data_IF_230237310906
#
_entry.id   IF_230237310906
#
_cell.length_a   1.000
_cell.length_b   1.000
_cell.length_c   1.000
_cell.angle_alpha   90.00
_cell.angle_beta   90.00
_cell.angle_gamma   90.00
#
_symmetry.space_group_name_H-M   'P 1'
#
loop_
_entity.id
_entity.type
_entity.pdbx_description
1 polymer ?
#
# COMPACT_ATOMS: atom_id res chain seq x y z
N UNK A 1 -50.22 62.53 -0.38
CA UNK A 1 -49.67 61.70 -1.57
C UNK A 1 -48.53 61.19 -1.24
N UNK A 2 -48.26 59.94 -0.66
CA UNK A 2 -46.61 59.38 -0.97
C UNK A 2 -46.64 57.68 -1.40
N UNK A 3 -46.15 57.21 -2.38
CA UNK A 3 -45.92 55.95 -2.96
C UNK A 3 -45.51 55.21 -2.06
N UNK A 4 -45.99 53.75 -1.88
CA UNK A 4 -44.62 53.05 -1.38
C UNK A 4 -43.59 52.16 -2.71
N UNK A 5 -42.53 52.42 -2.95
CA UNK A 5 -41.44 52.09 -3.30
C UNK A 5 -41.57 50.67 -3.28
N UNK A 6 -41.54 48.91 -4.02
CA UNK A 6 -41.38 48.06 -3.68
C UNK A 6 -39.77 48.01 -4.53
N UNK A 7 -38.48 47.55 -3.90
CA UNK A 7 -37.63 46.87 -3.41
C UNK A 7 -37.77 45.51 -4.11
N UNK A 8 -37.56 45.19 -5.15
CA UNK A 8 -37.33 43.49 -5.97
C UNK A 8 -35.55 43.39 -5.35
N UNK A 9 -35.50 42.10 -4.50
CA UNK A 9 -34.11 41.72 -3.95
C UNK A 9 -34.17 40.42 -4.91
N UNK A 10 -33.36 40.77 -6.17
CA UNK A 10 -32.55 39.54 -7.35
C UNK A 10 -32.03 39.16 -6.35
N UNK A 11 -31.85 37.83 -5.56
CA UNK A 11 -30.71 37.21 -4.54
C UNK A 11 -30.13 36.36 -6.31
N UNK A 12 -28.87 36.58 -6.72
CA UNK A 12 -27.56 35.46 -7.06
C UNK A 12 -27.70 34.92 -6.34
N UNK A 13 -27.98 33.56 -6.42
CA UNK A 13 -27.20 32.13 -6.75
C UNK A 13 -25.76 32.14 -7.34
N UNK A 14 -24.85 32.34 -6.72
CA UNK A 14 -23.83 32.19 -7.45
C UNK A 14 -23.23 30.48 -6.57
N UNK A 15 -23.07 29.65 -7.65
CA UNK A 15 -22.85 28.04 -7.34
C UNK A 15 -21.60 27.94 -6.91
N UNK A 16 -21.74 27.39 -5.62
CA UNK A 16 -20.75 26.90 -4.87
C UNK A 16 -19.96 25.81 -5.63
N UNK A 17 -19.09 26.73 -6.60
CA UNK A 17 -17.91 25.86 -7.48
C UNK A 17 -17.17 24.76 -6.32
N UNK A 18 -17.57 23.59 -6.13
CA UNK A 18 -16.71 22.30 -5.64
C UNK A 18 -15.63 22.16 -5.64
N UNK A 19 -14.35 22.72 -5.21
CA UNK A 19 -13.20 22.89 -4.96
C UNK A 19 -12.89 21.20 -4.73
N UNK A 20 -12.68 20.28 -5.77
CA UNK A 20 -12.27 18.83 -5.36
C UNK A 20 -10.82 19.19 -4.24
N UNK A 21 -11.26 19.10 -3.31
CA UNK A 21 -10.06 19.19 -2.32
C UNK A 21 -8.83 18.58 -2.34
N UNK A 22 -7.54 19.28 -2.62
CA UNK A 22 -6.43 19.12 -2.37
C UNK A 22 -5.87 18.12 -1.05
N UNK A 23 -6.66 17.66 -0.88
CA UNK A 23 -6.15 16.41 0.14
C UNK A 23 -5.20 15.55 -0.49
N UNK A 24 -4.10 14.97 0.71
CA UNK A 24 -3.16 14.37 -0.26
C UNK A 24 -3.98 13.10 0.37
N UNK A 25 -3.59 11.96 -1.14
CA UNK A 25 -3.98 10.56 -0.93
C UNK A 25 -3.15 10.19 0.39
N UNK A 26 -4.18 9.15 1.57
CA UNK A 26 -3.15 8.87 2.47
C UNK A 26 -3.44 7.19 2.31
N UNK A 27 -2.28 6.48 2.55
CA UNK A 27 -2.31 5.22 2.80
C UNK A 27 -3.39 4.97 3.79
N UNK A 28 -4.08 3.49 3.75
CA UNK A 28 -4.66 3.08 4.96
C UNK A 28 -3.88 2.62 5.78
N UNK A 29 -4.14 1.46 6.74
CA UNK A 29 -3.43 1.13 7.64
C UNK A 29 -2.59 -0.61 7.65
N UNK A 30 -1.86 -0.70 8.27
CA UNK A 30 -1.05 -1.78 8.19
C UNK A 30 -0.98 -2.10 10.55
N UNK A 31 -1.65 -3.69 10.82
CA UNK A 31 -1.35 -4.07 11.52
C UNK A 31 -0.90 -5.30 11.43
N UNK A 32 0.51 -5.48 12.29
CA UNK A 32 0.93 -6.72 12.46
C UNK A 32 0.75 -7.31 14.16
N UNK A 33 0.21 -8.32 14.29
CA UNK A 33 0.38 -9.33 15.61
C UNK A 33 0.63 -10.38 15.85
N UNK A 34 1.91 -10.69 15.96
CA UNK A 34 2.79 -12.75 15.97
C UNK A 34 2.40 -13.15 14.15
N UNK A 35 1.91 -13.69 13.97
CA UNK A 35 1.80 -14.44 12.57
C UNK A 35 1.04 -13.55 11.73
N UNK A 36 0.25 -12.83 11.78
CA UNK A 36 -0.51 -12.04 11.40
C UNK A 36 -0.54 -10.84 11.15
N UNK A 37 -0.80 -10.50 9.80
CA UNK A 37 -0.61 -9.33 9.37
C UNK A 37 -1.94 -8.65 8.65
N UNK A 38 -1.85 -7.45 9.11
CA UNK A 38 -3.45 -6.54 8.20
C UNK A 38 -2.81 -5.67 7.36
N UNK A 39 -3.15 -5.20 6.06
CA UNK A 39 -3.34 -3.97 5.06
C UNK A 39 -5.04 -4.03 5.20
N UNK A 40 -5.09 -2.69 4.95
CA UNK A 40 -6.78 -1.93 5.10
C UNK A 40 -6.03 -1.36 3.65
N UNK A 41 -6.71 -0.88 2.58
CA UNK A 41 -6.42 -0.06 1.80
C UNK A 41 -7.45 1.41 1.87
N UNK A 42 -7.23 2.44 1.12
CA UNK A 42 -8.17 3.58 0.75
C UNK A 42 -9.48 3.74 0.08
N UNK A 43 -9.80 2.05 -0.13
CA UNK A 43 -11.14 1.89 -0.75
C UNK A 43 -12.14 1.45 0.42
N UNK A 44 -11.27 0.86 1.64
CA UNK A 44 -12.03 0.47 2.50
C UNK A 44 -11.86 -1.37 2.64
N UNK A 45 -11.18 -1.84 1.45
CA UNK A 45 -10.62 -3.16 1.39
C UNK A 45 -9.39 -4.12 2.20
N UNK A 46 -9.81 -4.62 2.82
CA UNK A 46 -8.73 -4.54 4.14
C UNK A 46 -8.31 -6.71 3.52
N UNK A 47 -6.95 -6.89 3.73
CA UNK A 47 -6.43 -8.19 3.82
C UNK A 47 -5.51 -8.52 4.98
N UNK A 48 -6.37 -9.67 5.50
CA UNK A 48 -5.51 -10.22 6.53
C UNK A 48 -4.38 -11.14 6.31
N UNK A 49 -3.54 -11.74 6.31
CA UNK A 49 -2.93 -12.60 5.95
C UNK A 49 -1.76 -13.30 7.37
N UNK A 50 -2.07 -14.29 7.11
CA UNK A 50 -1.55 -15.86 8.49
C UNK A 50 -0.72 -16.64 7.33
N UNK A 51 0.64 -16.42 8.30
CA UNK A 51 1.68 -17.86 7.93
C UNK A 51 2.22 -18.58 9.03
N UNK A 52 2.73 -19.55 8.23
CA UNK A 52 3.29 -20.90 9.38
C UNK A 52 3.77 -20.40 10.36
N UNK A 53 3.90 -20.98 11.57
CA UNK A 53 4.82 -20.84 12.39
C UNK A 53 6.33 -20.20 12.34
N UNK A 54 6.82 -19.55 13.10
CA UNK A 54 8.38 -19.25 12.34
C UNK A 54 9.42 -20.01 12.67
N UNK A 55 9.56 -21.12 13.10
CA UNK A 55 9.97 -22.17 13.82
C UNK A 55 9.45 -23.57 12.56
N UNK A 56 8.18 -23.25 11.62
CA UNK A 56 7.86 -24.50 10.92
C UNK A 56 8.48 -24.22 9.70
N UNK A 57 9.11 -25.00 9.10
CA UNK A 57 10.00 -25.13 7.43
C UNK A 57 8.73 -25.40 6.76
N UNK A 58 7.72 -23.91 6.41
CA UNK A 58 6.81 -24.22 5.86
C UNK A 58 6.43 -22.59 5.41
N UNK A 59 6.04 -22.77 3.66
CA UNK A 59 6.17 -21.66 3.02
C UNK A 59 4.87 -21.38 2.81
N UNK A 60 3.62 -21.99 3.73
CA UNK A 60 2.39 -21.39 3.63
C UNK A 60 1.36 -20.21 3.81
N UNK A 61 1.15 -19.69 3.41
CA UNK A 61 0.31 -18.56 3.29
C UNK A 61 -1.12 -18.37 3.47
N UNK A 62 -2.09 -18.01 4.33
CA UNK A 62 -3.29 -18.08 3.73
C UNK A 62 -3.89 -16.49 3.96
N UNK A 63 -4.41 -15.72 3.12
CA UNK A 63 -4.82 -14.76 3.13
C UNK A 63 -6.48 -14.63 2.93
N UNK A 64 -6.87 -13.89 3.98
CA UNK A 64 -8.44 -13.35 4.20
C UNK A 64 -8.65 -11.99 3.67
N UNK A 65 -9.54 -11.67 2.84
CA UNK A 65 -9.85 -10.56 2.14
C UNK A 65 -11.15 -10.13 2.01
N UNK A 66 -11.72 -9.09 2.51
CA UNK A 66 -13.01 -8.38 1.98
C UNK A 66 -12.94 -7.01 1.77
N UNK A 67 -13.46 -6.50 0.87
CA UNK A 67 -14.07 -5.49 0.60
C UNK A 67 -14.94 -4.49 1.34
N UNK A 68 -14.66 -3.21 1.21
CA UNK A 68 -15.18 -2.14 2.30
C UNK A 68 -16.92 -2.44 1.62
N UNK A 69 -18.01 -1.54 2.78
CA UNK A 69 -18.97 -1.76 2.12
C UNK A 69 -20.33 -2.98 2.78
N UNK A 70 -21.13 -2.41 3.21
CA UNK A 70 -22.21 -3.66 3.68
C UNK A 70 -22.73 -4.65 2.84
N UNK A 71 -22.65 -5.75 3.93
CA UNK A 71 -22.92 -7.03 3.41
C UNK A 71 -21.84 -7.54 2.29
N UNK A 72 -20.76 -7.02 2.35
CA UNK A 72 -19.46 -7.99 1.90
C UNK A 72 -18.84 -9.16 2.31
N UNK A 73 -19.06 -10.23 1.75
CA UNK A 73 -18.35 -11.51 1.86
C UNK A 73 -16.52 -11.35 2.41
N UNK A 74 -16.36 -12.47 3.08
CA UNK A 74 -14.78 -12.54 2.90
C UNK A 74 -14.46 -13.54 1.87
N UNK A 75 -13.23 -13.65 1.50
CA UNK A 75 -12.87 -14.68 0.67
C UNK A 75 -11.73 -14.82 1.29
N UNK A 76 -11.23 -16.43 0.97
CA UNK A 76 -9.86 -16.99 1.62
C UNK A 76 -8.79 -16.94 0.23
N UNK A 77 -7.93 -16.85 0.13
CA UNK A 77 -6.78 -17.44 -0.53
C UNK A 77 -5.65 -18.54 -0.04
N UNK A 78 -4.94 -18.82 -0.71
CA UNK A 78 -3.87 -20.31 -0.09
C UNK A 78 -2.46 -19.84 -0.72
N UNK A 79 -1.74 -19.83 -0.34
CA UNK A 79 -0.28 -19.47 -1.32
C UNK A 79 1.30 -20.63 -0.78
N UNK A 80 1.32 -21.10 -1.85
CA UNK A 80 2.67 -22.26 -1.55
C UNK A 80 3.63 -21.30 -1.71
N UNK A 81 4.36 -20.58 -0.72
CA UNK A 81 5.72 -19.61 -1.01
C UNK A 81 7.05 -21.08 -1.26
N UNK A 82 7.47 -20.56 -2.63
CA UNK A 82 8.66 -21.38 -2.85
C UNK A 82 10.30 -20.68 -3.23
N UNK A 83 11.20 -21.27 -2.36
CA UNK A 83 12.41 -20.20 -2.52
C UNK A 83 13.61 -21.07 -2.70
N UNK A 84 13.37 -22.06 -3.41
CA UNK A 84 14.34 -22.97 -4.02
C UNK A 84 14.90 -24.24 -2.86
N UNK A 85 14.66 -23.48 -1.98
CA UNK A 85 15.17 -24.71 -0.73
C UNK A 85 14.22 -25.59 0.29
N UNK A 86 13.33 -24.92 0.46
CA UNK A 86 12.21 -25.12 1.35
C UNK A 86 11.70 -26.53 0.59
N UNK A 87 11.03 -27.42 2.27
CA UNK A 87 10.30 -28.48 1.02
C UNK A 87 8.78 -27.88 0.57
N UNK A 88 8.20 -28.17 -0.13
CA UNK A 88 6.87 -28.06 -0.68
C UNK A 88 5.68 -29.21 -0.58
N UNK A 89 4.34 -28.42 -0.65
CA UNK A 89 3.50 -29.56 -0.31
C UNK A 89 3.30 -30.90 -1.94
N UNK A 90 3.38 -31.88 -1.27
CA UNK A 90 3.37 -33.07 -2.49
C UNK A 90 1.73 -33.18 -3.18
N UNK A 91 1.67 -33.39 -4.51
CA UNK A 91 0.65 -33.68 -5.36
C UNK A 91 -0.49 -33.27 -4.76
N UNK A 92 -2.09 -33.79 -4.21
CA UNK A 92 -3.24 -33.28 -4.00
C UNK A 92 -2.95 -32.82 -2.56
N UNK A 93 -3.49 -31.77 -1.98
CA UNK A 93 -3.37 -31.09 -0.90
C UNK A 93 -5.21 -31.07 -0.34
N UNK A 94 -5.45 -31.03 1.13
CA UNK A 94 -6.77 -30.64 1.51
C UNK A 94 -6.51 -29.96 3.00
N UNK A 95 -7.43 -29.24 3.13
CA UNK A 95 -7.68 -28.10 4.22
C UNK A 95 -8.26 -29.00 5.23
N UNK A 96 -7.09 -29.36 6.60
CA UNK A 96 -8.17 -29.47 7.94
C UNK A 96 -7.71 -28.27 8.81
N UNK A 97 -9.35 -28.49 9.65
CA UNK A 97 -9.23 -27.16 10.47
C UNK A 97 -10.15 -27.99 12.09
N UNK A 98 -9.17 -27.93 13.29
CA UNK A 98 -9.43 -28.52 14.34
C UNK A 98 -9.77 -30.01 14.42
N UNK A 99 -8.51 -30.83 13.34
CA UNK A 99 -9.31 -32.27 12.95
C UNK A 99 -10.48 -32.70 12.06
N UNK A 100 -11.29 -31.52 11.76
CA UNK A 100 -12.25 -31.78 10.59
C UNK A 100 -11.80 -31.55 9.02
N UNK A 101 -11.34 -32.09 8.33
CA UNK A 101 -11.29 -32.31 7.26
C UNK A 101 -12.45 -31.49 6.34
N UNK A 102 -11.58 -30.39 5.48
CA UNK A 102 -12.79 -29.57 4.81
C UNK A 102 -12.37 -29.65 3.34
N UNK A 103 -12.20 -30.58 3.13
CA UNK A 103 -11.82 -31.06 1.29
C UNK A 103 -10.63 -30.36 1.11
N UNK A 104 -10.59 -30.78 -0.46
CA UNK A 104 -9.30 -30.86 -1.46
C UNK A 104 -9.08 -28.69 -1.88
N UNK A 105 -7.96 -28.42 -1.55
CA UNK A 105 -7.74 -27.11 -1.27
C UNK A 105 -6.45 -26.81 -2.71
N UNK A 106 -6.26 -26.05 -3.23
CA UNK A 106 -5.01 -25.26 -3.81
C UNK A 106 -4.25 -24.48 -4.00
N UNK A 107 -3.07 -24.33 -4.18
CA UNK A 107 -2.48 -22.91 -4.47
C UNK A 107 -3.42 -22.08 -5.38
N UNK A 108 -3.80 -21.28 -4.91
CA UNK A 108 -4.47 -19.95 -5.56
C UNK A 108 -3.91 -18.95 -6.76
N UNK A 109 -2.60 -19.19 -6.98
CA UNK A 109 -1.80 -18.56 -7.48
C UNK A 109 -1.63 -17.03 -6.93
N UNK A 110 -1.28 -16.02 -8.14
CA UNK A 110 -1.40 -14.39 -7.48
C UNK A 110 -2.31 -13.86 -8.24
N UNK A 111 -2.81 -14.07 -9.15
CA UNK A 111 -4.24 -13.09 -10.26
C UNK A 111 -5.51 -13.10 -9.40
N UNK A 112 -5.61 -13.68 -7.99
CA UNK A 112 -7.05 -13.81 -7.26
C UNK A 112 -8.24 -14.42 -7.87
N UNK A 113 -8.06 -15.33 -8.97
CA UNK A 113 -9.17 -15.26 -9.47
C UNK A 113 -9.68 -16.95 -9.19
N UNK A 114 -8.68 -17.49 -8.45
CA UNK A 114 -9.03 -18.93 -7.24
C UNK A 114 -9.19 -18.73 -6.08
N UNK A 115 -10.15 -19.35 -5.25
CA UNK A 115 -10.67 -18.51 -3.79
C UNK A 115 -10.94 -20.38 -3.28
N UNK A 116 -10.73 -20.62 -1.97
CA UNK A 116 -11.14 -21.40 -1.14
C UNK A 116 -12.54 -21.24 -1.58
N UNK A 117 -13.53 -22.36 -0.89
CA UNK A 117 -14.87 -22.54 -1.12
C UNK A 117 -15.59 -21.80 0.15
N UNK A 118 -16.57 -21.35 -0.02
CA UNK A 118 -17.23 -20.78 0.75
C UNK A 118 -17.77 -21.33 2.20
N UNK A 119 -18.01 -22.88 2.15
CA UNK A 119 -18.00 -24.19 3.19
C UNK A 119 -16.73 -23.78 4.11
N UNK A 120 -15.35 -23.53 3.39
CA UNK A 120 -14.05 -23.42 3.81
C UNK A 120 -14.39 -22.43 4.58
N UNK A 121 -13.95 -21.05 4.05
CA UNK A 121 -14.08 -19.86 4.91
C UNK A 121 -14.85 -20.02 6.06
N UNK A 122 -16.17 -20.15 5.74
CA UNK A 122 -16.69 -19.74 6.86
C UNK A 122 -16.05 -20.88 7.58
N UNK A 123 -15.72 -22.10 7.74
CA UNK A 123 -15.12 -22.95 9.32
C UNK A 123 -13.83 -21.90 9.56
N UNK A 124 -13.10 -21.99 8.48
CA UNK A 124 -11.83 -21.04 9.22
C UNK A 124 -12.09 -19.56 10.04
N UNK A 125 -13.41 -18.74 9.28
CA UNK A 125 -13.78 -17.87 10.13
C UNK A 125 -14.38 -18.19 11.73
N UNK A 126 -14.76 -19.19 11.55
CA UNK A 126 -15.50 -19.97 13.07
C UNK A 126 -14.18 -20.21 14.17
N UNK A 127 -13.27 -20.60 13.69
CA UNK A 127 -12.42 -21.01 14.67
C UNK A 127 -11.20 -20.19 14.90
N UNK A 128 -10.83 -19.50 13.89
CA UNK A 128 -10.09 -18.21 13.92
C UNK A 128 -9.53 -17.24 15.54
N UNK A 129 -11.04 -16.71 16.05
CA UNK A 129 -11.51 -16.01 16.83
C UNK A 129 -11.32 -16.81 17.92
N UNK A 130 -10.59 -17.82 18.73
CA UNK A 130 -10.47 -18.93 19.27
C UNK A 130 -8.90 -19.68 19.12
N UNK A 131 -8.95 -20.57 19.75
CA UNK A 131 -7.74 -21.59 19.67
C UNK A 131 -7.84 -22.66 17.69
N UNK A 132 -6.77 -22.80 17.11
CA UNK A 132 -7.01 -22.76 15.80
C UNK A 132 -6.45 -23.69 15.38
N UNK A 133 -5.99 -25.42 15.32
CA UNK A 133 -5.30 -26.05 14.40
C UNK A 133 -5.59 -26.13 12.87
N UNK A 134 -4.92 -25.06 12.36
CA UNK A 134 -5.21 -25.17 11.07
C UNK A 134 -3.82 -25.62 10.31
N UNK A 135 -4.15 -26.73 9.39
CA UNK A 135 -3.36 -27.23 8.55
C UNK A 135 -3.39 -27.45 7.15
N UNK A 136 -2.71 -27.73 6.13
CA UNK A 136 -2.86 -28.29 4.43
C UNK A 136 -2.44 -29.72 5.00
N UNK A 137 -2.91 -30.54 4.50
CA UNK A 137 -2.53 -32.08 3.90
C UNK A 137 -2.04 -32.24 2.87
N UNK A 138 -0.50 -32.56 2.23
CA UNK A 138 -0.52 -32.99 1.29
C UNK A 138 -0.72 -34.76 1.29
N UNK A 139 -0.31 -35.06 -0.06
CA UNK A 139 -0.75 -36.69 -0.57
C UNK A 139 0.28 -37.89 0.08
N UNK A 140 1.37 -37.64 0.74
CA UNK A 140 2.26 -37.89 1.63
C UNK A 140 1.70 -37.82 2.80
N UNK A 141 0.52 -37.03 3.42
CA UNK A 141 0.39 -37.11 4.79
C UNK A 141 1.04 -36.16 5.52
N UNK A 142 2.08 -35.61 4.87
CA UNK A 142 3.00 -34.49 5.76
C UNK A 142 1.85 -33.16 5.88
N UNK A 143 2.14 -32.53 6.93
CA UNK A 143 1.20 -31.50 8.02
C UNK A 143 1.92 -30.34 7.23
N UNK A 144 1.40 -28.85 6.72
CA UNK A 144 1.81 -27.40 6.71
C UNK A 144 0.90 -26.95 7.39
N UNK A 145 1.31 -26.48 8.70
CA UNK A 145 0.37 -25.48 9.51
C UNK A 145 0.68 -24.03 9.35
N UNK A 146 -0.95 -23.67 9.35
CA UNK A 146 -1.06 -22.24 9.13
C UNK A 146 -1.30 -21.42 10.79
N UNK A 147 -0.53 -20.84 11.73
CA UNK A 147 -0.90 -20.19 12.71
C UNK A 147 -1.62 -19.76 13.11
N UNK A 148 -2.62 -19.89 13.98
CA UNK A 148 -3.71 -19.16 15.20
C UNK A 148 -3.46 -18.14 15.57
N UNK A 149 -1.71 -18.27 16.05
CA UNK A 149 -1.46 -17.12 16.71
C UNK A 149 -1.30 -15.47 15.91
N UNK A 150 -2.48 -14.41 16.89
CA UNK A 150 -2.90 -13.24 16.55
C UNK A 150 -3.73 -12.93 15.44
N UNK A 151 -4.59 -14.42 14.86
CA UNK A 151 -5.58 -14.09 14.01
C UNK A 151 -6.89 -13.34 14.79
N UNK A 152 -6.85 -13.79 16.09
CA UNK A 152 -7.99 -12.87 16.30
C UNK A 152 -8.14 -11.38 16.60
N UNK A 153 -6.76 -11.02 16.75
CA UNK A 153 -6.75 -9.38 17.01
C UNK A 153 -6.43 -8.76 15.56
N UNK A 154 -6.35 -9.16 14.86
CA UNK A 154 -5.87 -8.57 13.41
C UNK A 154 -7.21 -8.39 12.64
N UNK A 155 -8.06 -9.86 12.77
CA UNK A 155 -9.46 -9.84 12.31
C UNK A 155 -10.60 -8.70 13.06
N UNK A 156 -9.92 -8.53 14.20
CA UNK A 156 -11.02 -7.79 15.16
C UNK A 156 -10.39 -6.07 14.49
N UNK A 157 -8.91 -5.66 14.04
CA UNK A 157 -8.57 -4.53 13.61
C UNK A 157 -9.11 -4.60 12.97
N UNK A 158 -9.49 -5.49 11.74
CA UNK A 158 -10.30 -5.26 10.41
C UNK A 158 -11.50 -4.96 10.46
N UNK A 159 -12.39 -5.29 11.60
CA UNK A 159 -13.77 -5.11 11.49
C UNK A 159 -13.75 -3.55 12.05
N UNK A 160 -12.83 -3.26 13.22
CA UNK A 160 -12.78 -2.08 13.59
C UNK A 160 -12.58 -1.17 12.45
N UNK A 161 -11.62 -1.13 11.56
CA UNK A 161 -11.23 0.06 10.50
C UNK A 161 -12.74 0.05 9.21
N UNK A 162 -13.25 -1.51 8.84
CA UNK A 162 -14.53 -1.55 8.51
C UNK A 162 -15.36 -0.97 8.84
N UNK A 163 -15.76 -0.40 10.34
CA UNK A 163 -16.75 -0.31 11.54
C UNK A 163 -17.74 -1.35 11.11
N UNK A 164 -17.45 -2.65 11.64
CA UNK A 164 -18.28 -3.50 11.60
C UNK A 164 -18.76 -4.51 13.22
N UNK A 165 -17.76 -3.78 14.17
CA UNK A 165 -17.97 -4.51 15.61
C UNK A 165 -19.00 -4.19 15.90
N UNK A 166 -19.59 -5.19 16.43
CA UNK A 166 -21.40 -4.75 17.08
C UNK A 166 -22.13 -5.16 15.72
N UNK A 167 -21.51 -5.47 14.95
CA UNK A 167 -22.71 -5.81 13.83
C UNK A 167 -23.14 -7.59 13.30
N UNK A 168 -24.22 -7.95 13.07
CA UNK A 168 -23.83 -9.71 12.72
C UNK A 168 -22.78 -10.08 11.65
N UNK A 169 -22.64 -9.03 10.74
CA UNK A 169 -21.36 -9.17 9.71
C UNK A 169 -19.40 -9.37 10.46
N UNK A 170 -20.15 -9.09 12.14
CA UNK A 170 -18.37 -8.93 12.44
C UNK A 170 -17.88 -10.46 12.46
N UNK A 171 -16.11 -10.77 12.44
CA UNK A 171 -15.68 -11.47 12.69
C UNK A 171 -15.39 -12.03 13.98
N UNK A 172 -14.87 -11.23 14.53
CA UNK A 172 -14.85 -11.54 16.23
C UNK A 172 -15.92 -10.97 17.05
N UNK A 173 -16.31 -9.91 17.33
CA UNK A 173 -17.56 -9.20 18.21
C UNK A 173 -18.35 -8.81 17.27
N UNK A 174 -19.43 -10.00 17.04
CA UNK A 174 -21.12 -9.66 16.47
C UNK A 174 -21.80 -8.88 17.32
N UNK A 175 -22.59 -8.97 16.97
CA UNK A 175 -24.00 -8.23 17.55
C UNK A 175 -24.60 -7.49 16.68
N UNK A 176 -25.75 -6.60 17.45
CA UNK A 176 -27.23 -6.53 16.54
C UNK A 176 -27.08 -5.17 16.04
N UNK A 177 -26.48 -4.55 15.83
CA UNK A 177 -25.85 -3.32 14.57
C UNK A 177 -26.34 -3.25 13.44
N UNK A 178 -26.96 -2.85 12.79
CA UNK A 178 -28.06 -2.70 11.42
C UNK A 178 -26.23 -3.06 10.39
N UNK A 179 -26.79 -3.88 9.89
CA UNK A 179 -25.40 -4.30 8.63
C UNK A 179 -25.18 -3.48 7.79
N UNK A 180 -26.27 -2.58 7.41
CA UNK A 180 -26.30 -1.29 6.93
C UNK A 180 -25.81 0.19 7.02
N UNK A 181 -25.05 -0.23 8.76
CA UNK A 181 -24.40 1.09 9.39
C UNK A 181 -23.37 0.89 8.85
N UNK A 182 -22.45 0.31 8.30
CA UNK A 182 -21.08 -0.11 7.86
C UNK A 182 -21.04 0.90 6.42
N UNK A 183 -19.59 1.75 6.96
CA UNK A 183 -20.00 2.61 5.31
C UNK A 183 -19.67 2.14 4.08
N UNK A 184 -20.15 2.92 3.36
CA UNK A 184 -19.74 1.96 1.90
C UNK A 184 -18.09 2.42 1.63
N UNK A 185 -17.86 1.36 0.65
CA UNK A 185 -16.47 1.51 0.04
C UNK A 185 -16.41 2.75 -0.82
N UNK A 186 -14.97 2.93 -0.49
CA UNK A 186 -14.34 4.04 -0.84
C UNK A 186 -14.31 4.53 -2.65
N UNK A 187 -14.21 5.06 -3.62
CA UNK A 187 -14.14 4.87 -5.25
C UNK A 187 -12.23 5.09 -5.12
N UNK A 188 -11.85 4.24 -5.81
CA UNK A 188 -10.14 4.62 -6.06
C UNK A 188 -9.91 5.88 -6.65
N UNK A 189 -9.29 6.54 -5.94
CA UNK A 189 -8.91 8.09 -6.34
C UNK A 189 -8.20 7.56 -8.13
N UNK A 190 -8.59 8.78 -8.84
CA UNK A 190 -8.24 8.77 -10.43
C UNK A 190 -6.75 9.42 -10.58
N UNK A 191 -6.11 9.43 -10.80
CA UNK A 191 -4.72 10.31 -11.01
C UNK A 191 -4.70 9.92 -12.78
N UNK A 192 -4.63 11.57 -13.32
CA UNK A 192 -4.76 11.38 -14.79
C UNK A 192 -2.85 11.73 -14.54
N UNK A 193 -2.79 11.28 -15.57
CA UNK A 193 -1.22 11.28 -15.72
C UNK A 193 -0.55 11.63 -16.89
N UNK A 194 0.07 13.29 -17.03
CA UNK A 194 0.37 14.05 -17.71
C UNK A 194 1.97 13.59 -18.83
N UNK A 195 1.99 14.40 -19.87
CA UNK A 195 2.66 14.40 -20.84
C UNK A 195 4.44 15.16 -19.42
N UNK A 196 5.50 14.79 -20.01
CA UNK A 196 6.95 15.57 -19.77
C UNK A 196 7.09 16.23 -20.79
N UNK A 197 7.97 17.31 -20.67
CA UNK A 197 8.53 18.18 -21.85
C UNK A 197 9.76 17.56 -22.04
N UNK A 198 10.61 17.58 -23.51
CA UNK A 198 11.68 17.24 -24.00
C UNK A 198 12.83 18.01 -22.54
N UNK A 199 13.67 17.49 -22.83
CA UNK A 199 14.92 18.10 -22.02
C UNK A 199 15.48 19.24 -23.05
N UNK A 200 15.80 19.89 -22.23
CA UNK A 200 16.72 21.29 -22.66
C UNK A 200 18.29 21.18 -22.62
N UNK A 201 18.52 21.44 -23.39
CA UNK A 201 20.84 21.13 -23.30
C UNK A 201 21.18 21.88 -21.79
N UNK A 202 20.36 22.72 -21.44
CA UNK A 202 21.28 23.68 -19.99
C UNK A 202 20.15 22.75 -18.56
N UNK A 203 19.56 21.70 -19.03
CA UNK A 203 19.30 20.78 -17.93
C UNK A 203 19.88 19.95 -17.00
N UNK A 204 21.61 20.12 -17.82
CA UNK A 204 22.18 18.73 -17.33
C UNK A 204 23.45 20.03 -16.47
N UNK A 205 23.43 21.42 -16.55
CA UNK A 205 24.03 22.12 -16.03
C UNK A 205 23.75 22.50 -14.06
N UNK A 206 22.00 22.38 -14.02
CA UNK A 206 21.81 22.33 -12.85
C UNK A 206 21.75 21.20 -12.26
N UNK A 207 22.66 19.84 -13.08
CA UNK A 207 22.81 18.40 -11.90
C UNK A 207 24.00 18.85 -10.97
N UNK A 208 25.24 19.87 -11.28
CA UNK A 208 26.09 20.05 -10.37
C UNK A 208 25.90 21.70 -9.97
N UNK A 209 24.62 22.53 -9.76
CA UNK A 209 24.69 23.78 -8.81
C UNK A 209 24.13 23.61 -7.91
N UNK A 210 25.16 24.30 -6.80
CA UNK A 210 25.49 24.81 -5.91
C UNK A 210 24.36 25.59 -5.26
N UNK A 211 23.61 26.09 -5.99
CA UNK A 211 22.61 27.20 -5.82
C UNK A 211 20.90 26.35 -5.36
N UNK A 212 21.19 25.27 -6.57
CA UNK A 212 19.99 24.84 -6.54
C UNK A 212 20.24 23.16 -5.36
N UNK A 213 21.16 23.09 -5.50
CA UNK A 213 21.61 22.12 -3.71
C UNK A 213 20.89 22.58 -2.54
N UNK A 214 21.81 24.18 -2.27
CA UNK A 214 21.44 24.31 -1.21
C UNK A 214 19.91 25.07 -0.72
N UNK A 215 19.19 25.40 -2.21
CA UNK A 215 17.25 25.28 -1.98
C UNK A 215 17.14 23.99 -1.68
N UNK A 216 17.47 22.68 -2.19
CA UNK A 216 16.99 21.36 -1.82
C UNK A 216 17.18 21.86 -0.46
N UNK A 217 18.79 21.78 0.38
CA UNK A 217 19.00 21.20 1.32
C UNK A 217 18.10 22.38 2.73
N UNK A 218 17.55 23.66 1.86
CA UNK A 218 16.66 24.41 2.86
C UNK A 218 15.49 24.08 3.24
N UNK A 219 14.70 23.06 2.29
CA UNK A 219 13.49 22.19 2.24
C UNK A 219 13.42 21.49 3.50
N UNK A 220 14.60 20.88 4.09
CA UNK A 220 14.54 19.92 4.81
C UNK A 220 14.81 20.83 6.31
N UNK A 221 14.60 21.61 6.61
CA UNK A 221 14.89 22.94 7.70
C UNK A 221 15.76 21.69 8.25
N UNK A 222 15.24 21.86 9.54
CA UNK A 222 16.81 21.27 11.02
C UNK A 222 16.78 19.71 11.15
N UNK A 223 16.24 18.92 9.73
CA UNK A 223 16.27 17.70 9.73
C UNK A 223 17.28 17.12 9.26
N UNK A 224 17.46 15.95 9.82
CA UNK A 224 18.73 15.06 8.93
C UNK A 224 18.43 14.21 8.31
N UNK A 225 16.90 14.01 7.68
CA UNK A 225 16.32 12.81 6.86
C UNK A 225 16.94 12.79 5.52
N UNK A 226 18.44 13.64 5.22
CA UNK A 226 19.20 13.56 4.12
C UNK A 226 20.33 14.02 3.88
N UNK A 227 20.89 12.85 4.54
CA UNK A 227 22.84 13.60 5.70
C UNK A 227 23.14 13.26 4.09
N UNK A 228 23.14 12.14 2.98
CA UNK A 228 24.04 12.03 1.58
C UNK A 228 24.34 13.58 0.92
N UNK A 229 22.68 13.91 0.56
CA UNK A 229 22.85 15.24 0.54
C UNK A 229 23.10 16.31 1.13
N UNK A 230 23.01 16.35 2.29
CA UNK A 230 23.89 17.48 3.10
C UNK A 230 25.57 17.53 3.38
N UNK A 231 25.94 16.43 4.03
CA UNK A 231 27.14 16.17 4.18
C UNK A 231 28.13 16.01 3.22
N UNK A 232 27.81 16.41 2.26
CA UNK A 232 28.92 15.72 0.50
C UNK A 232 29.69 16.98 0.60
N UNK A 233 30.83 16.96 0.15
CA UNK A 233 31.49 17.98 0.15
C UNK A 233 32.15 18.54 -1.35
N UNK A 234 31.94 17.77 -2.19
CA UNK A 234 32.39 17.55 -3.67
C UNK A 234 31.36 18.55 -4.37
N UNK A 235 31.31 18.76 -5.61
CA UNK A 235 30.42 19.16 -6.95
C UNK A 235 29.12 18.18 -6.66
N UNK A 236 27.92 18.98 -6.70
CA UNK A 236 26.69 18.17 -6.44
C UNK A 236 26.57 17.30 -8.05
N UNK A 237 25.84 16.19 -7.37
CA UNK A 237 26.04 15.25 -8.53
C UNK A 237 24.15 14.78 -8.62
N UNK A 238 23.40 15.53 -9.10
CA UNK A 238 22.00 15.52 -8.78
C UNK A 238 21.67 15.27 -10.41
N UNK A 239 20.43 14.59 -10.03
CA UNK A 239 20.14 13.70 -11.37
C UNK A 239 18.51 14.72 -11.56
N UNK A 240 18.59 15.54 -13.16
CA UNK A 240 17.60 16.86 -13.67
C UNK A 240 16.94 15.78 -14.82
N UNK A 241 15.21 16.13 -14.72
CA UNK A 241 14.61 15.69 -15.46
C UNK A 241 13.68 16.48 -15.62
N UNK A 242 12.97 17.32 -16.80
CA UNK A 242 12.34 18.24 -17.37
C UNK A 242 10.89 18.16 -17.19
N UNK A 243 9.99 18.44 -16.25
CA UNK A 243 8.84 18.17 -16.06
C UNK A 243 7.68 19.15 -17.04
N UNK A 244 8.22 20.44 -17.09
CA UNK A 244 7.34 21.62 -17.82
C UNK A 244 8.23 22.24 -18.05
N UNK A 245 7.47 23.51 -18.63
CA UNK A 245 8.24 24.52 -19.39
C UNK A 245 9.44 25.02 -18.37
N UNK A 246 9.07 25.47 -16.71
CA UNK A 246 9.69 25.80 -15.74
C UNK A 246 9.92 25.04 -14.75
N UNK A 247 9.83 23.96 -14.89
CA UNK A 247 10.10 23.36 -13.61
C UNK A 247 10.80 22.52 -14.21
N UNK A 248 11.26 21.40 -13.18
CA UNK A 248 12.65 19.89 -13.18
C UNK A 248 12.19 19.37 -11.92
N UNK A 249 11.91 18.15 -12.47
CA UNK A 249 12.20 17.10 -10.87
C UNK A 249 13.81 16.90 -10.83
N UNK A 250 14.12 16.89 -9.66
CA UNK A 250 15.80 17.40 -9.00
C UNK A 250 15.54 15.89 -8.20
N UNK A 251 16.62 14.77 -8.43
CA UNK A 251 17.05 13.69 -7.86
C UNK A 251 18.35 13.82 -7.15
N UNK A 252 18.85 13.18 -5.77
CA UNK A 252 19.88 13.49 -4.82
C UNK A 252 19.65 12.44 -4.24
N UNK A 253 20.89 11.65 -3.61
CA UNK A 253 21.19 10.79 -3.01
C UNK A 253 20.75 11.26 -1.43
N UNK A 254 20.46 10.28 -0.41
CA UNK A 254 19.60 10.76 0.32
C UNK A 254 20.51 9.84 1.41
N UNK A 255 19.85 8.33 1.41
CA UNK A 255 20.54 6.85 2.30
C UNK A 255 20.95 6.36 1.43
N UNK A 256 22.14 5.36 1.72
CA UNK A 256 22.14 4.25 1.26
C UNK A 256 23.02 3.46 2.76
N UNK A 257 22.32 1.84 2.44
CA UNK A 257 22.04 1.10 3.47
C UNK A 257 22.86 -0.27 2.62
N UNK A 258 22.79 -1.06 3.60
CA UNK A 258 23.92 -2.50 3.14
C UNK A 258 22.50 -3.27 1.72
N UNK A 259 21.55 -2.93 1.68
CA UNK A 259 20.84 -3.31 0.80
C UNK A 259 19.49 -2.63 0.45
N UNK A 260 19.23 -1.49 0.90
CA UNK A 260 18.44 -0.60 0.00
C UNK A 260 19.02 0.63 0.10
N UNK A 261 18.65 1.24 -0.51
CA UNK A 261 19.18 3.26 -1.03
C UNK A 261 18.03 4.26 -1.19
N UNK A 262 17.88 4.87 -0.86
CA UNK A 262 16.64 6.11 -0.95
C UNK A 262 17.25 7.27 -1.59
N UNK A 263 16.59 8.38 -2.83
CA UNK A 263 16.66 9.04 -3.09
C UNK A 263 15.63 10.21 -2.43
N UNK A 264 15.83 11.61 -2.56
CA UNK A 264 15.53 12.76 -2.73
C UNK A 264 14.81 13.04 -3.94
N UNK A 265 13.62 13.56 -4.16
CA UNK A 265 13.03 14.07 -4.87
C UNK A 265 12.43 15.67 -4.62
N UNK A 266 12.53 16.21 -5.63
CA UNK A 266 11.91 17.73 -5.80
C UNK A 266 11.79 18.22 -6.83
N UNK A 267 10.53 19.06 -6.39
CA UNK A 267 10.08 19.76 -8.20
C UNK A 267 10.67 21.26 -7.98
N UNK A 268 11.62 21.64 -8.81
CA UNK A 268 11.83 22.82 -8.69
C UNK A 268 11.61 23.88 -9.88
N UNK A 269 11.75 24.96 -9.81
CA UNK A 269 11.90 26.09 -11.14
C UNK A 269 13.40 25.94 -11.49
N UNK A 270 13.11 26.15 -12.69
CA UNK A 270 14.84 26.15 -13.56
C UNK A 270 15.75 26.84 -13.79
N UNK A 271 15.48 27.87 -12.73
CA UNK A 271 16.02 28.95 -12.50
C UNK A 271 15.93 29.54 -11.09
N UNK A 272 17.18 30.32 -10.43
CA UNK A 272 16.49 30.86 -9.15
C UNK A 272 15.38 31.91 -9.48
N UNK A 273 14.72 31.73 -7.95
CA UNK A 273 15.48 31.27 -6.59
C UNK A 273 14.50 29.58 -6.33
N UNK A 274 14.28 29.12 -7.55
CA UNK A 274 14.09 27.82 -7.31
C UNK A 274 12.54 27.05 -6.74
N UNK A 275 12.35 27.84 -5.69
CA UNK A 275 11.81 27.50 -4.59
C UNK A 275 10.92 26.13 -4.72
N UNK A 276 11.96 25.36 -4.64
CA UNK A 276 11.76 24.02 -3.94
C UNK A 276 11.03 23.55 -3.51
N UNK A 277 10.17 22.13 -3.74
CA UNK A 277 9.21 21.62 -2.66
C UNK A 277 9.61 19.80 -2.73
N UNK A 278 9.81 19.65 -1.79
CA UNK A 278 10.03 17.82 -1.27
C UNK A 278 8.65 17.24 -1.90
N UNK A 279 8.82 16.38 -3.09
CA UNK A 279 7.59 15.05 -3.63
C UNK A 279 8.25 14.19 -2.13
N UNK A 280 9.53 13.77 -1.85
CA UNK A 280 9.63 12.28 -0.88
C UNK A 280 10.89 12.42 -0.75
N UNK A 281 11.47 11.43 0.32
CA UNK A 281 13.20 11.29 0.52
C UNK A 281 12.96 9.92 0.18
N UNK A 282 12.07 9.06 0.20
CA UNK A 282 11.59 7.38 -0.19
C UNK A 282 11.96 6.99 -1.49
N UNK A 283 11.74 7.79 -2.14
CA UNK A 283 11.99 7.18 -3.70
C UNK A 283 13.10 6.50 -4.32
N UNK A 284 13.53 5.04 -4.71
CA UNK A 284 14.73 4.78 -5.41
C UNK A 284 14.79 5.60 -6.50
N UNK A 285 13.90 5.39 -7.63
CA UNK A 285 13.97 6.50 -8.44
C UNK A 285 12.99 6.66 -9.59
N UNK A 286 13.13 7.45 -11.14
CA UNK A 286 12.04 8.09 -11.54
C UNK A 286 11.86 7.00 -13.17
N UNK A 287 10.74 6.46 -13.30
CA UNK A 287 10.32 6.08 -14.26
C UNK A 287 9.70 6.96 -15.66
N UNK A 288 10.85 7.27 -16.53
CA UNK A 288 10.34 8.24 -17.38
C UNK A 288 8.99 7.85 -18.33
N UNK A 289 9.35 6.70 -18.31
CA UNK A 289 7.96 6.24 -19.63
C UNK A 289 6.57 6.11 -18.72
N UNK A 290 6.93 5.79 -17.21
CA UNK A 290 5.81 5.57 -16.49
C UNK A 290 5.14 7.07 -15.95
N UNK A 291 6.49 7.79 -16.03
CA UNK A 291 5.98 9.21 -15.27
C UNK A 291 5.94 8.93 -14.11
N UNK A 292 6.71 7.92 -13.15
CA UNK A 292 6.41 7.17 -11.63
C UNK A 292 7.52 7.50 -11.15
N UNK A 293 7.64 7.69 -9.97
CA UNK A 293 8.57 7.96 -8.84
C UNK A 293 8.18 6.23 -8.21
N UNK A 294 9.19 5.58 -7.35
CA UNK A 294 8.79 4.32 -7.27
C UNK A 294 10.20 4.04 -6.11
N UNK A 295 9.35 3.60 -5.28
CA UNK A 295 10.03 2.88 -3.89
C UNK A 295 9.92 1.23 -3.45
N UNK A 296 10.99 0.98 -3.39
CA UNK A 296 10.92 -0.75 -3.02
C UNK A 296 11.97 -1.04 -2.11
N UNK A 297 11.60 -1.41 -0.83
CA UNK A 297 12.09 -1.45 0.15
C UNK A 297 11.76 -2.91 0.89
N UNK A 298 13.39 -3.37 0.96
CA UNK A 298 13.24 -4.60 1.61
C UNK A 298 13.18 -4.57 3.04
N UNK A 299 12.91 -5.36 3.50
CA UNK A 299 12.58 -5.21 5.20
C UNK A 299 13.88 -6.07 5.66
N UNK A 300 14.42 -6.75 5.43
CA UNK A 300 15.74 -7.14 5.44
C UNK A 300 16.66 -8.29 4.46
N UNK A 301 17.86 -8.20 4.35
CA UNK A 301 18.74 -8.74 2.92
C UNK A 301 18.62 -9.64 2.10
N UNK A 302 17.35 -10.65 2.87
CA UNK A 302 16.91 -11.91 2.04
C UNK A 302 15.51 -11.47 1.12
N UNK A 303 15.16 -10.15 1.23
CA UNK A 303 13.92 -9.40 0.55
C UNK A 303 12.88 -10.65 0.68
N UNK A 304 12.56 -11.36 1.52
CA UNK A 304 11.28 -12.21 1.85
C UNK A 304 10.24 -11.33 2.45
N UNK A 305 10.48 -10.25 2.56
CA UNK A 305 9.50 -9.19 2.87
C UNK A 305 9.94 -7.94 2.16
N UNK A 306 9.30 -7.15 1.01
CA UNK A 306 9.18 -6.17 0.58
C UNK A 306 8.16 -4.85 0.61
N UNK A 307 8.32 -3.54 1.42
CA UNK A 307 7.15 -2.74 0.94
C UNK A 307 7.73 -1.92 -0.37
N UNK A 308 6.89 -1.10 -0.78
CA UNK A 308 6.46 0.18 -1.66
C UNK A 308 5.67 1.05 -1.82
N UNK A 309 6.05 1.96 -2.65
CA UNK A 309 5.41 3.00 -2.58
C UNK A 309 5.90 3.72 -4.27
N UNK A 310 4.23 4.10 -5.05
CA UNK A 310 4.91 4.97 -5.77
C UNK A 310 3.60 6.57 -6.44
N UNK A 311 4.59 7.29 -7.24
CA UNK A 311 4.02 8.44 -7.29
C UNK A 311 4.15 8.97 -8.54
N UNK A 312 2.43 9.23 -9.42
CA UNK A 312 2.33 9.41 -10.35
C UNK A 312 2.43 11.01 -11.03
N UNK A 313 3.22 11.37 -11.67
CA UNK A 313 3.22 12.65 -12.19
C UNK A 313 1.52 13.06 -12.62
N UNK A 314 0.89 14.02 -12.31
CA UNK A 314 -0.26 14.52 -12.98
C UNK A 314 -0.34 15.75 -13.77
N UNK A 315 0.70 16.56 -14.06
CA UNK A 315 1.45 18.01 -14.35
C UNK A 315 1.35 18.98 -13.79
N UNK A 316 0.83 18.67 -12.20
CA UNK A 316 1.24 19.74 -11.11
C UNK A 316 2.19 19.54 -10.52
N UNK A 317 2.34 18.35 -9.52
CA UNK A 317 2.36 17.65 -9.04
C UNK A 317 2.55 15.76 -8.93
N UNK A 318 3.57 15.28 -7.86
CA UNK A 318 3.79 13.43 -8.18
C UNK A 318 2.50 13.65 -6.82
N UNK A 319 1.61 12.58 -7.14
CA UNK A 319 0.79 11.84 -6.59
C UNK A 319 1.13 10.95 -6.28
N UNK A 320 0.56 10.30 -4.64
CA UNK A 320 0.84 8.69 -4.01
C UNK A 320 -0.16 8.01 -4.99
N UNK A 321 0.05 7.11 -5.61
CA UNK A 321 -1.00 6.15 -6.41
C UNK A 321 -0.75 4.49 -5.69
N UNK A 322 0.56 4.41 -5.74
CA UNK A 322 0.12 2.72 -4.95
C UNK A 322 1.27 3.15 -3.65
N UNK A 323 0.77 1.94 -2.51
CA UNK A 323 1.49 2.01 -1.21
C UNK A 323 1.15 -0.01 -0.97
N UNK A 324 1.81 -0.53 -0.72
CA UNK A 324 2.03 -1.92 -0.09
C UNK A 324 2.63 -2.57 0.49
N UNK A 325 2.54 -3.36 1.24
CA UNK A 325 3.26 -4.39 2.03
C UNK A 325 3.81 -5.96 0.91
N UNK A 326 4.30 -6.70 1.22
CA UNK A 326 4.58 -7.85 1.17
C UNK A 326 4.10 -8.98 2.28
N UNK A 327 3.68 -7.99 3.46
CA UNK A 327 3.38 -8.74 4.72
C UNK A 327 4.71 -9.35 5.30
N UNK A 328 4.51 -10.35 6.70
CA UNK A 328 5.72 -11.13 7.02
C UNK A 328 6.82 -11.74 6.30
N UNK A 329 8.22 -11.13 6.66
CA UNK A 329 9.21 -11.82 6.55
C UNK A 329 8.95 -13.47 6.80
N UNK A 330 8.85 -14.19 5.83
CA UNK A 330 8.66 -15.66 5.97
C UNK A 330 9.46 -16.55 4.80
N UNK A 331 9.82 -16.52 4.55
CA UNK A 331 11.22 -17.28 3.53
C UNK A 331 10.84 -17.07 2.21
N UNK A 332 9.73 -16.92 1.59
CA UNK A 332 9.26 -16.65 0.43
C UNK A 332 10.08 -14.82 -0.32
N UNK A 333 10.42 -15.21 -1.39
CA UNK A 333 11.79 -14.09 -2.31
C UNK A 333 10.38 -13.28 -2.73
N UNK A 334 10.56 -12.39 -2.18
CA UNK A 334 9.25 -11.00 -3.13
C UNK A 334 8.24 -11.08 -1.88
N UNK A 335 8.21 -12.10 -0.63
CA UNK A 335 6.55 -11.71 -0.17
C UNK A 335 5.28 -12.59 -0.62
N UNK A 336 4.57 -13.45 0.30
CA UNK A 336 3.67 -14.46 -0.15
C UNK A 336 2.58 -13.21 -1.26
N UNK A 337 2.36 -12.30 -0.67
CA UNK A 337 1.30 -11.42 -1.19
C UNK A 337 1.64 -9.55 -1.77
N UNK A 338 0.90 -9.29 -1.56
CA UNK A 338 0.55 -7.66 -1.86
C UNK A 338 -0.28 -7.28 -1.17
N UNK A 339 -0.09 -6.94 -0.39
CA UNK A 339 -1.11 -5.89 0.30
C UNK A 339 -1.35 -4.46 0.15
N UNK A 340 -1.95 -4.08 -0.43
CA UNK A 340 -1.49 -3.09 -0.75
C UNK A 340 -2.78 -1.74 0.76
N UNK A 341 -1.92 -1.04 0.62
CA UNK A 341 -2.45 0.36 1.62
C UNK A 341 -3.04 1.44 0.93
N UNK A 342 -2.39 2.07 -0.06
CA UNK A 342 -3.16 3.02 -0.76
C UNK A 342 -3.26 2.47 -2.37
N UNK A 343 -4.31 2.83 -3.09
CA UNK A 343 -4.64 2.18 -4.41
C UNK A 343 -5.48 3.03 -5.24
N UNK A 344 -4.90 3.31 -6.58
CA UNK A 344 -5.16 4.60 -7.46
C UNK A 344 -5.73 3.84 -8.60
N UNK A 345 -6.31 4.60 -9.46
CA UNK A 345 -6.80 4.46 -11.42
C UNK A 345 -5.95 5.12 -11.67
N UNK A 346 -5.03 5.26 -12.61
CA UNK A 346 -3.65 5.96 -13.29
C UNK A 346 -4.05 5.86 -14.91
N UNK A 347 -4.49 7.09 -15.24
CA UNK A 347 -5.17 7.26 -16.38
C UNK A 347 -4.38 8.14 -17.32
#
# INVERSE_FOLDING_TARGET
MYRPLSVLLASLLLPLASHAGNTPLEPGIEFVHHDWFLACDNTGTCRAAGYGPEQADSLLGLMLERAGGPGTAVKARLRVGEDGESTMPEGSMRLQVNGRDLGPVQDTGPDEAVTLRPAQVAALLAALPGQARIEVIDSRGTRWPISDRGAAAVLLKMDEVQRRVGTPGALIRRGTRAEASVPAARVKPVIVSAALTAPRSEDSALGSSEALRDALIATLGDSDDCPRLIEYKGTPEMVIERLDNSHVLVQALCQMGAYNYSNGFWIAHDQSPYAAEVVTLEAEGFSRGGRTLYARYKGRGIGDCVSGSDWTWDGRRFQPSSAFSTGLCRGMPGGHWTLPTLVSEVR
#
